data_IF_114219823630
#
_entry.id   IF_114219823630
#
_cell.length_a   1.000
_cell.length_b   1.000
_cell.length_c   1.000
_cell.angle_alpha   90.00
_cell.angle_beta   90.00
_cell.angle_gamma   90.00
#
_symmetry.space_group_name_H-M   'P 1'
#
loop_
_entity.id
_entity.type
_entity.pdbx_description
1 polymer ?
#
# COMPACT_ATOMS: atom_id res chain seq x y z
N UNK A 1 -16.80 5.32 -2.53
CA UNK A 1 -17.15 6.52 -2.03
C UNK A 1 -17.79 7.61 -2.69
N UNK A 2 -18.07 7.37 -4.29
CA UNK A 2 -18.98 8.59 -4.80
C UNK A 2 -20.79 8.55 -4.16
N UNK A 3 -20.43 9.95 -4.11
CA UNK A 3 -21.40 10.30 -3.72
C UNK A 3 -21.67 10.67 -1.72
N UNK A 4 -20.23 10.48 -1.30
CA UNK A 4 -19.87 10.71 0.36
C UNK A 4 -19.62 11.57 0.67
N UNK A 5 -19.73 12.72 1.69
CA UNK A 5 -19.61 13.90 1.55
C UNK A 5 -18.52 13.71 2.75
N UNK A 6 -16.93 13.78 1.88
CA UNK A 6 -15.76 13.65 2.50
C UNK A 6 -14.66 14.84 3.14
N UNK A 7 -14.47 14.56 3.88
CA UNK A 7 -13.27 15.88 4.60
C UNK A 7 -12.32 16.44 3.59
N UNK A 8 -11.85 15.62 2.43
CA UNK A 8 -11.17 16.40 1.90
C UNK A 8 -11.09 15.70 0.28
N UNK A 9 -11.85 16.05 -0.80
CA UNK A 9 -12.26 15.34 -1.81
C UNK A 9 -11.04 15.33 -2.58
N UNK A 10 -9.46 15.81 -2.43
CA UNK A 10 -8.70 15.43 -2.90
C UNK A 10 -8.09 14.04 -2.82
N UNK A 11 -8.93 13.72 -1.58
CA UNK A 11 -7.82 12.44 -1.22
C UNK A 11 -7.94 10.92 -1.89
N UNK A 12 -9.29 10.68 -2.62
CA UNK A 12 -9.15 9.42 -3.31
C UNK A 12 -8.31 10.30 -4.86
N UNK A 13 -8.47 11.44 -4.82
CA UNK A 13 -7.30 11.28 -6.32
C UNK A 13 -5.57 10.99 -5.84
N UNK A 14 -5.45 11.78 -4.44
CA UNK A 14 -3.97 11.01 -4.22
C UNK A 14 -3.98 9.48 -3.75
N UNK A 15 -4.97 9.01 -3.28
CA UNK A 15 -4.76 7.61 -3.29
C UNK A 15 -4.21 7.01 -4.76
N UNK A 16 -5.08 7.15 -5.63
CA UNK A 16 -5.18 7.14 -6.40
C UNK A 16 -3.65 6.85 -7.37
N UNK A 17 -2.89 8.48 -7.48
CA UNK A 17 -1.95 8.93 -7.89
C UNK A 17 -0.49 8.07 -7.55
N UNK A 18 -0.63 7.99 -5.38
CA UNK A 18 -0.09 6.96 -4.62
C UNK A 18 -0.11 5.82 -5.86
N UNK A 19 -0.98 5.04 -6.25
CA UNK A 19 -0.55 3.31 -6.72
C UNK A 19 -0.13 3.58 -8.23
N UNK A 20 -0.44 5.02 -8.75
CA UNK A 20 0.47 4.97 -10.32
C UNK A 20 1.52 5.42 -10.12
N UNK A 21 1.87 6.08 -8.91
CA UNK A 21 3.50 6.01 -9.03
C UNK A 21 4.27 5.16 -8.52
N UNK A 22 3.75 4.03 -7.34
CA UNK A 22 4.23 2.86 -6.90
C UNK A 22 4.23 2.27 -8.61
N UNK A 23 3.17 1.83 -9.03
CA UNK A 23 3.58 1.27 -10.04
C UNK A 23 4.76 1.40 -10.90
N UNK A 24 5.23 2.49 -11.35
CA UNK A 24 5.97 3.12 -12.02
C UNK A 24 7.29 2.59 -11.58
N UNK A 25 7.48 2.97 -9.94
CA UNK A 25 8.32 2.98 -9.13
C UNK A 25 8.36 0.76 -9.22
N UNK A 26 7.98 0.01 -9.44
CA UNK A 26 7.65 -1.14 -9.28
C UNK A 26 8.53 -1.55 -11.04
N UNK A 27 7.76 -1.09 -11.92
CA UNK A 27 8.27 -1.11 -13.21
C UNK A 27 9.81 -1.08 -13.26
N UNK A 28 10.51 0.25 -12.64
CA UNK A 28 11.61 0.88 -12.86
C UNK A 28 12.65 -0.08 -11.51
N UNK A 29 12.02 -0.98 -10.86
CA UNK A 29 12.74 -1.82 -10.10
C UNK A 29 13.06 -2.76 -10.81
N UNK A 30 11.82 -3.72 -11.26
CA UNK A 30 12.10 -4.65 -11.77
C UNK A 30 13.18 -4.79 -13.47
N UNK A 31 13.23 -3.57 -13.70
CA UNK A 31 14.13 -3.26 -15.11
C UNK A 31 15.77 -3.35 -14.35
N UNK A 32 16.08 -2.96 -13.20
CA UNK A 32 17.27 -3.06 -12.11
C UNK A 32 17.88 -4.03 -11.76
N UNK A 33 16.34 -4.78 -10.81
CA UNK A 33 17.02 -6.20 -10.64
C UNK A 33 17.44 -7.17 -11.51
N UNK A 34 18.48 -8.13 -11.49
CA UNK A 34 18.52 -9.15 -11.39
C UNK A 34 17.93 -10.35 -11.25
N UNK A 35 17.46 -11.28 -12.12
CA UNK A 35 16.81 -12.17 -12.23
C UNK A 35 17.06 -12.99 -11.02
N UNK A 36 15.78 -13.09 -9.93
CA UNK A 36 15.83 -13.93 -8.74
C UNK A 36 16.65 -12.95 -7.49
N UNK A 37 17.16 -11.96 -7.81
CA UNK A 37 16.77 -10.83 -7.01
C UNK A 37 16.08 -10.54 -5.86
N UNK A 38 16.22 -10.36 -4.79
CA UNK A 38 15.22 -10.16 -3.70
C UNK A 38 14.58 -8.26 -3.78
N UNK A 39 13.57 -8.16 -3.25
CA UNK A 39 13.19 -6.52 -2.77
C UNK A 39 12.28 -6.56 -1.65
N UNK A 40 13.14 -6.34 -0.61
CA UNK A 40 12.34 -5.75 0.57
C UNK A 40 11.67 -3.95 0.60
N UNK A 41 9.91 -3.98 0.71
CA UNK A 41 9.32 -2.95 1.06
C UNK A 41 8.77 -2.73 2.33
N UNK A 42 9.03 -2.05 3.26
CA UNK A 42 8.04 -1.13 4.35
C UNK A 42 7.52 -0.82 3.65
N UNK A 43 6.07 -1.15 4.23
CA UNK A 43 4.64 -0.17 4.15
C UNK A 43 3.85 -0.31 5.40
N UNK A 44 3.24 0.57 5.33
CA UNK A 44 1.69 0.51 6.10
C UNK A 44 0.66 0.75 5.58
N UNK A 45 -0.70 -0.04 6.36
CA UNK A 45 -2.18 0.12 5.63
C UNK A 45 -2.73 1.08 5.83
N UNK A 46 -3.61 1.81 5.13
CA UNK A 46 -4.35 3.43 5.94
C UNK A 46 -5.53 2.83 5.66
N UNK A 47 -6.23 4.32 6.29
CA UNK A 47 -7.40 4.27 6.41
C UNK A 47 -7.88 5.63 6.10
N UNK A 48 -9.44 5.61 5.36
CA UNK A 48 -9.85 6.96 4.90
C UNK A 48 -11.10 6.65 4.72
N UNK A 49 -12.12 7.53 5.36
CA UNK A 49 -13.42 7.71 5.27
C UNK A 49 -13.67 6.48 5.95
N UNK A 50 -13.40 5.96 7.13
CA UNK A 50 -13.84 4.53 7.83
C UNK A 50 -13.04 3.17 6.95
N UNK A 51 -12.90 3.53 5.60
CA UNK A 51 -12.56 3.06 5.09
C UNK A 51 -10.83 2.04 5.07
N UNK A 52 -10.83 0.73 4.98
CA UNK A 52 -9.20 0.58 4.91
C UNK A 52 -8.90 0.45 3.54
N UNK A 53 -7.92 0.79 3.83
CA UNK A 53 -6.90 0.67 2.39
C UNK A 53 -5.91 -0.21 2.74
N UNK A 54 -5.76 -1.65 1.67
CA UNK A 54 -4.72 -2.90 2.31
C UNK A 54 -3.36 -2.18 1.56
N UNK A 55 -2.40 -0.95 1.22
CA UNK A 55 -2.01 -0.69 0.83
C UNK A 55 -0.80 -2.03 0.74
N UNK A 56 -0.33 -3.18 1.17
CA UNK A 56 0.43 -4.06 1.34
C UNK A 56 -0.06 -4.92 0.04
N UNK A 57 -1.03 -5.12 0.20
CA UNK A 57 -1.28 -6.23 -0.66
C UNK A 57 -1.63 -5.34 -2.15
N UNK A 58 -2.13 -4.33 -2.38
CA UNK A 58 -2.56 -3.63 -3.56
C UNK A 58 -0.91 -3.89 -4.00
N UNK A 59 -0.11 -2.81 -3.45
CA UNK A 59 1.71 -3.14 -4.21
C UNK A 59 1.89 -4.22 -4.19
N UNK A 60 1.72 -5.57 -3.34
CA UNK A 60 2.14 -6.59 -3.82
C UNK A 60 1.53 -7.28 -4.89
N UNK A 61 -0.14 -7.07 -5.46
CA UNK A 61 -0.51 -7.17 -6.55
C UNK A 61 0.11 -6.68 -7.82
N UNK A 62 1.14 -5.13 -7.45
CA UNK A 62 1.23 -4.13 -9.11
C UNK A 62 2.99 -4.79 -8.91
N UNK A 63 3.06 -5.33 -7.92
CA UNK A 63 4.26 -5.76 -8.17
C UNK A 63 4.22 -7.24 -8.91
N UNK A 64 3.45 -8.40 -8.81
CA UNK A 64 3.31 -8.92 -9.88
C UNK A 64 3.19 -8.90 -11.26
N UNK A 65 2.26 -7.67 -11.16
CA UNK A 65 2.14 -7.19 -12.70
C UNK A 65 3.26 -6.71 -13.54
N UNK A 66 4.34 -6.41 -12.78
CA UNK A 66 6.31 -5.78 -13.15
C UNK A 66 6.88 -6.88 -13.24
N UNK A 67 6.51 -8.27 -13.23
CA UNK A 67 7.57 -9.20 -13.00
C UNK A 67 8.31 -9.62 -11.82
N UNK A 68 7.60 -9.46 -10.92
CA UNK A 68 8.05 -10.10 -9.44
C UNK A 68 6.85 -11.36 -8.97
N UNK A 69 7.67 -11.65 -8.23
CA UNK A 69 6.87 -12.85 -7.13
C UNK A 69 7.08 -12.57 -6.10
N UNK A 70 5.45 -12.67 -5.56
CA UNK A 70 5.46 -12.64 -3.78
C UNK A 70 5.53 -13.54 -3.06
N UNK A 71 6.62 -13.14 -2.48
CA UNK A 71 7.45 -14.58 -1.46
C UNK A 71 6.49 -14.56 -0.26
N UNK A 72 6.63 -13.08 0.48
CA UNK A 72 6.11 -13.18 1.51
C UNK A 72 5.52 -11.86 2.36
N UNK A 73 4.51 -11.41 2.73
CA UNK A 73 4.48 -10.54 3.76
C UNK A 73 4.27 -10.38 5.10
N UNK A 74 5.12 -10.00 5.70
CA UNK A 74 5.96 -10.15 7.65
C UNK A 74 5.07 -9.03 7.88
N UNK A 75 3.44 -9.22 8.76
CA UNK A 75 3.57 -8.24 9.89
C UNK A 75 4.34 -7.24 10.67
N UNK A 76 4.92 -6.41 11.02
CA UNK A 76 5.71 -6.03 11.77
C UNK A 76 5.36 -5.40 13.12
N UNK A 77 4.10 -4.65 13.37
CA UNK A 77 3.35 -4.09 13.89
C UNK A 77 1.94 -3.80 13.62
N UNK A 78 1.32 -3.50 14.72
CA UNK A 78 -0.36 -2.95 14.30
C UNK A 78 0.30 -1.18 14.45
N UNK A 79 -0.50 -0.37 14.08
CA UNK A 79 -0.43 0.96 14.65
C UNK A 79 -1.78 1.74 14.62
N UNK A 80 -1.62 3.32 15.25
CA UNK A 80 -3.51 3.79 14.82
C UNK A 80 -3.27 3.60 13.39
N UNK A 81 -4.56 4.23 13.29
CA UNK A 81 -5.16 4.95 12.00
C UNK A 81 -4.87 6.94 12.47
N UNK A 82 -5.08 7.56 11.79
CA UNK A 82 -4.51 9.08 12.01
C UNK A 82 -5.36 9.67 13.08
N UNK A 83 -5.09 10.77 13.72
CA UNK A 83 -5.91 11.61 14.85
C UNK A 83 -7.36 11.93 14.16
N UNK A 84 -7.05 12.39 12.90
CA UNK A 84 -8.52 13.13 12.35
C UNK A 84 -9.69 11.43 12.21
N UNK A 85 -9.09 10.52 11.52
CA UNK A 85 -10.22 9.26 11.71
C UNK A 85 -10.40 8.62 13.70
N UNK A 86 -8.83 8.72 13.81
CA UNK A 86 -9.65 8.17 15.17
C UNK A 86 -11.15 8.81 15.92
N UNK A 87 -11.15 10.39 16.02
CA UNK A 87 -11.72 10.91 16.44
C UNK A 87 -13.60 10.55 15.83
N UNK A 88 -13.29 10.49 14.57
CA UNK A 88 -14.73 10.51 13.98
C UNK A 88 -15.40 8.76 13.50
N UNK A 89 -13.97 7.98 13.14
CA UNK A 89 -14.30 6.37 13.03
C UNK A 89 -14.09 5.80 14.00
N UNK A 90 -13.69 5.76 15.22
CA UNK A 90 -12.82 5.08 16.24
C UNK A 90 -12.01 4.66 16.07
N UNK A 91 -10.44 4.41 16.51
CA UNK A 91 -9.83 3.64 16.68
C UNK A 91 -9.59 2.01 16.25
N UNK A 92 -8.78 2.14 15.40
CA UNK A 92 -8.84 0.93 14.05
C UNK A 92 -7.30 0.77 14.28
N UNK A 93 -6.73 -0.55 14.55
CA UNK A 93 -5.27 -0.50 14.25
C UNK A 93 -5.20 -0.98 12.87
N UNK A 94 -4.29 -0.46 12.06
CA UNK A 94 -3.97 -0.97 11.39
C UNK A 94 -2.28 -1.59 10.66
N UNK A 95 -2.21 -2.88 9.91
CA UNK A 95 -0.58 -3.28 10.25
C UNK A 95 -0.36 -2.41 9.08
N UNK A 96 1.19 -2.81 9.75
CA UNK A 96 2.45 -2.33 8.78
C UNK A 96 3.13 -3.39 8.84
N UNK A 97 3.89 -3.43 7.55
CA UNK A 97 4.12 -4.85 6.81
C UNK A 97 5.41 -4.74 6.24
N UNK A 98 6.32 -5.77 6.01
CA UNK A 98 7.26 -5.96 4.89
C UNK A 98 7.24 -7.07 3.62
N UNK A 99 6.65 -6.28 2.88
CA UNK A 99 6.20 -7.28 1.74
C UNK A 99 7.80 -7.64 1.03
N UNK A 100 7.54 -8.67 0.87
CA UNK A 100 9.18 -9.77 -0.14
C UNK A 100 8.82 -10.04 -1.31
N UNK A 101 9.44 -10.02 -2.09
CA UNK A 101 9.25 -10.41 -3.31
C UNK A 101 10.90 -10.21 -4.36
N UNK A 102 10.35 -11.64 -4.91
CA UNK A 102 11.31 -11.72 -6.18
C UNK A 102 11.26 -11.75 -7.55
N UNK A 103 12.38 -10.89 -7.99
CA UNK A 103 12.36 -10.89 -9.03
C UNK A 103 11.81 -12.26 -10.25
N UNK A 104 11.23 -12.50 -11.24
CA UNK A 104 11.23 -13.60 -11.79
C UNK A 104 12.31 -13.55 -13.04
#
# INVERSE_FOLDING_TARGET
MAGQDLNNPRIPVMIKGYFEDMNQVLGQLAQVCRSGARVALVVANARFHGELIPVDLLLSDLARENGFEVERVIITRYKGNSSQQMGRFGRVAVRESILIWRRA
#
